data_IF_999682560558
#
_entry.id   IF_999682560558
#
_cell.length_a   1.000
_cell.length_b   1.000
_cell.length_c   1.000
_cell.angle_alpha   90.00
_cell.angle_beta   90.00
_cell.angle_gamma   90.00
#
_symmetry.space_group_name_H-M   'P 1'
#
loop_
_entity.id
_entity.type
_entity.pdbx_description
1 polymer ?
#
# COMPACT_ATOMS: atom_id res chain seq x y z
N UNK A 1 7.95 -2.41 11.34
CA UNK A 1 9.12 -2.11 10.79
C UNK A 1 8.75 -0.25 10.54
N UNK A 2 9.97 0.63 10.48
CA UNK A 2 9.51 1.95 9.98
C UNK A 2 10.07 2.22 8.26
N UNK A 3 9.09 2.35 7.59
CA UNK A 3 9.58 2.84 5.88
C UNK A 3 10.60 3.66 5.54
N UNK A 4 11.59 3.32 5.17
CA UNK A 4 12.73 4.01 4.26
C UNK A 4 12.43 4.50 3.25
N UNK A 5 12.05 3.98 2.34
CA UNK A 5 12.17 4.39 0.69
C UNK A 5 11.21 3.38 0.34
N UNK A 6 10.66 3.75 -1.40
CA UNK A 6 10.56 2.97 -2.48
C UNK A 6 12.05 2.62 -2.71
N UNK A 7 12.31 1.43 -3.15
CA UNK A 7 12.95 1.13 -4.33
C UNK A 7 12.93 0.73 -5.62
N UNK A 8 11.77 0.80 -5.70
CA UNK A 8 10.84 -0.04 -7.32
C UNK A 8 10.16 1.26 -7.06
N UNK A 9 9.37 1.73 -8.15
CA UNK A 9 8.22 2.24 -8.54
C UNK A 9 7.53 1.85 -10.04
N UNK A 10 6.48 1.86 -10.21
CA UNK A 10 5.71 1.77 -11.24
C UNK A 10 4.78 2.76 -11.04
N UNK A 11 4.68 3.57 -12.01
CA UNK A 11 3.54 4.50 -12.20
C UNK A 11 2.43 3.93 -13.29
N UNK A 12 1.08 4.36 -12.64
CA UNK A 12 -0.04 3.64 -13.39
C UNK A 12 -0.15 4.64 -15.04
N UNK A 13 0.36 5.74 -15.04
CA UNK A 13 -0.16 6.51 -16.33
C UNK A 13 0.66 5.72 -17.23
N UNK A 14 1.39 4.42 -17.06
CA UNK A 14 2.08 3.89 -18.29
C UNK A 14 1.82 2.46 -18.50
N UNK A 15 0.99 2.32 -17.53
CA UNK A 15 0.40 0.71 -17.73
C UNK A 15 -1.14 0.41 -17.66
N UNK A 16 -1.26 -0.28 -18.59
CA UNK A 16 -2.88 -1.68 -18.15
C UNK A 16 -2.90 -2.24 -17.34
N UNK A 17 -1.84 -2.81 -17.17
CA UNK A 17 -1.75 -3.87 -16.16
C UNK A 17 -1.46 -3.00 -14.36
N UNK A 18 -1.91 -3.46 -13.72
CA UNK A 18 -1.61 -3.41 -12.07
C UNK A 18 0.00 -3.39 -11.89
N UNK A 19 0.45 -1.95 -11.37
CA UNK A 19 2.00 -2.21 -11.34
C UNK A 19 1.95 -3.13 -9.76
N UNK A 20 1.10 -3.60 -8.55
CA UNK A 20 1.01 -4.24 -7.52
C UNK A 20 1.34 -5.87 -8.66
N UNK A 21 0.84 -5.90 -9.56
CA UNK A 21 1.45 -7.20 -10.10
C UNK A 21 2.24 -7.46 -10.80
N UNK A 22 2.45 -6.82 -11.60
CA UNK A 22 3.87 -6.73 -11.73
C UNK A 22 5.16 -6.79 -10.76
N UNK A 23 5.03 -6.11 -9.92
CA UNK A 23 6.05 -5.99 -9.29
C UNK A 23 6.23 -7.17 -8.21
N UNK A 24 5.15 -8.02 -7.78
CA UNK A 24 4.59 -9.15 -7.06
C UNK A 24 5.02 -10.23 -8.17
N UNK A 25 5.04 -10.21 -9.53
CA UNK A 25 5.24 -11.25 -10.21
C UNK A 25 6.84 -10.86 -10.80
N UNK A 26 7.59 -10.41 -10.20
CA UNK A 26 8.88 -9.62 -10.32
C UNK A 26 10.24 -10.83 -8.84
N UNK A 27 9.05 -11.10 -7.81
CA UNK A 27 9.87 -11.49 -6.93
C UNK A 27 10.66 -11.18 -5.97
N UNK A 28 10.42 -9.13 -6.14
CA UNK A 28 11.60 -8.74 -5.18
C UNK A 28 10.94 -8.20 -3.79
N UNK A 29 9.82 -8.82 -3.15
CA UNK A 29 9.22 -8.62 -2.44
C UNK A 29 9.43 -9.72 -1.19
N UNK A 30 10.10 -9.58 0.23
CA UNK A 30 10.46 -9.78 1.18
C UNK A 30 9.62 -10.25 2.30
N UNK A 31 8.51 -9.75 2.13
CA UNK A 31 7.60 -9.78 3.20
C UNK A 31 7.80 -10.54 4.46
N UNK A 32 7.76 -12.06 4.01
CA UNK A 32 7.98 -12.67 5.01
C UNK A 32 9.69 -12.20 6.34
N UNK A 33 10.43 -12.05 5.73
CA UNK A 33 11.49 -11.86 6.28
C UNK A 33 11.23 -9.98 7.29
N UNK A 34 10.24 -9.32 6.61
CA UNK A 34 10.11 -8.19 6.93
C UNK A 34 9.41 -8.36 8.53
N UNK A 35 7.94 -9.32 8.27
CA UNK A 35 7.16 -9.92 9.06
C UNK A 35 8.26 -10.56 10.69
N UNK A 36 9.57 -11.09 10.55
CA UNK A 36 10.34 -11.61 11.50
C UNK A 36 11.27 -11.27 12.09
N UNK A 37 12.05 -10.14 11.05
CA UNK A 37 12.92 -9.37 11.54
C UNK A 37 13.07 -7.83 11.32
N UNK A 38 11.60 -7.30 11.17
CA UNK A 38 11.20 -5.48 11.27
C UNK A 38 12.16 -5.09 10.01
N UNK A 39 12.57 -6.13 9.29
CA UNK A 39 13.58 -5.20 7.84
C UNK A 39 12.89 -6.18 6.71
N UNK A 40 12.60 -5.73 5.60
CA UNK A 40 12.32 -6.46 4.09
C UNK A 40 11.37 -5.56 3.22
N UNK A 41 11.55 -5.83 2.27
CA UNK A 41 10.91 -5.28 1.29
C UNK A 41 9.53 -5.63 1.22
N UNK A 42 8.30 -4.77 1.22
CA UNK A 42 6.65 -4.80 0.91
C UNK A 42 6.17 -3.93 0.06
N UNK A 43 4.74 -4.45 -0.37
CA UNK A 43 4.37 -3.59 -1.57
C UNK A 43 3.65 -2.40 -0.68
N UNK A 44 3.80 -1.38 -1.42
CA UNK A 44 2.90 0.10 -1.13
C UNK A 44 2.39 1.16 -2.48
N UNK A 45 1.57 1.71 -1.93
CA UNK A 45 0.78 2.33 -2.96
C UNK A 45 0.76 4.13 -2.56
N UNK A 46 1.82 4.86 -3.46
CA UNK A 46 1.77 6.40 -3.47
C UNK A 46 0.42 7.13 -4.03
N UNK A 47 -0.34 7.64 -2.93
CA UNK A 47 -1.23 8.45 -3.78
C UNK A 47 -0.49 10.16 -3.64
N UNK A 48 -0.93 10.64 -4.79
CA UNK A 48 -0.83 12.46 -4.40
C UNK A 48 -1.91 13.00 -4.36
N UNK A 49 -2.43 13.74 -3.12
CA UNK A 49 -3.66 14.47 -3.63
C UNK A 49 -2.96 16.25 -3.26
N UNK A 50 -3.99 17.06 -3.73
CA UNK A 50 -3.84 18.66 -3.71
C UNK A 50 -3.94 19.10 -2.55
N UNK A 51 -3.06 19.86 -2.18
CA UNK A 51 -2.80 20.45 -0.83
C UNK A 51 -4.11 21.22 -0.34
N UNK A 52 -4.76 21.75 -1.14
CA UNK A 52 -5.76 22.79 -0.55
C UNK A 52 -7.05 21.46 0.31
N UNK A 53 -6.63 19.86 -0.21
CA UNK A 53 -7.61 18.86 0.61
C UNK A 53 -7.09 18.84 1.91
N UNK A 54 -5.73 18.48 2.17
CA UNK A 54 -4.81 18.31 3.43
C UNK A 54 -5.72 18.24 4.23
N UNK A 55 -6.74 19.15 4.82
CA UNK A 55 -7.46 19.09 6.32
C UNK A 55 -8.30 17.97 6.05
N UNK A 56 -9.31 17.86 4.91
CA UNK A 56 -10.24 16.70 4.69
C UNK A 56 -9.64 15.49 4.88
N UNK A 57 -8.62 15.68 4.25
CA UNK A 57 -7.40 14.12 4.29
C UNK A 57 -7.59 13.72 5.47
N UNK A 58 -6.84 14.80 6.47
CA UNK A 58 -6.60 14.40 7.82
C UNK A 58 -7.50 13.92 8.65
N UNK A 59 -8.94 14.57 8.19
CA UNK A 59 -10.13 14.31 8.81
C UNK A 59 -10.33 12.38 8.33
N UNK A 60 -10.58 12.47 7.11
CA UNK A 60 -11.15 11.22 6.83
C UNK A 60 -10.07 10.25 7.24
N UNK A 61 -8.26 10.42 7.06
CA UNK A 61 -8.26 9.24 7.74
C UNK A 61 -7.95 8.59 8.98
N UNK A 62 -8.84 9.78 9.81
CA UNK A 62 -8.84 9.87 11.35
C UNK A 62 -9.85 8.73 11.80
N UNK A 63 -10.94 9.21 10.61
CA UNK A 63 -12.40 8.24 10.58
C UNK A 63 -12.21 7.02 10.16
N UNK A 64 -11.20 7.04 9.56
CA UNK A 64 -10.28 5.47 8.95
C UNK A 64 -10.31 4.84 9.96
N UNK A 65 -8.87 5.19 10.67
CA UNK A 65 -8.04 4.61 11.47
C UNK A 65 -9.35 4.17 12.81
N UNK A 66 -10.42 5.27 12.99
CA UNK A 66 -11.17 4.88 14.01
C UNK A 66 -11.96 3.55 13.60
N UNK A 67 -12.38 3.53 12.59
CA UNK A 67 -13.34 2.96 11.71
C UNK A 67 -12.26 1.02 11.61
N UNK A 68 -11.65 0.99 12.20
CA UNK A 68 -10.20 -0.14 11.98
C UNK A 68 -9.46 -0.32 10.83
N UNK A 69 -9.96 0.81 9.81
CA UNK A 69 -9.14 0.48 8.56
C UNK A 69 -7.55 1.07 8.84
N UNK A 70 -7.02 0.16 9.26
CA UNK A 70 -5.30 0.24 9.51
C UNK A 70 -4.98 0.20 7.95
N UNK A 71 -3.91 1.18 7.29
CA UNK A 71 -3.09 0.77 6.09
C UNK A 71 -2.23 2.00 6.36
N UNK A 72 -2.51 3.22 6.20
CA UNK A 72 -1.71 4.51 6.17
C UNK A 72 -0.36 3.87 6.96
N UNK A 73 0.70 4.20 5.93
CA UNK A 73 1.63 3.89 6.27
C UNK A 73 2.56 5.36 6.69
N UNK A 74 2.53 6.29 5.62
CA UNK A 74 3.15 7.68 5.87
C UNK A 74 2.25 8.80 5.30
N UNK A 75 2.08 9.99 5.69
CA UNK A 75 1.73 11.24 5.29
C UNK A 75 2.82 12.33 5.00
N UNK A 76 2.95 12.61 3.84
CA UNK A 76 4.28 13.43 3.67
C UNK A 76 3.85 14.72 3.83
N UNK A 77 4.69 15.94 3.98
CA UNK A 77 4.60 17.16 3.88
C UNK A 77 4.71 17.72 2.39
N UNK A 78 3.43 18.66 2.38
CA UNK A 78 3.30 19.40 0.84
C UNK A 78 4.61 19.69 0.13
N UNK A 79 4.76 19.24 -1.06
CA UNK A 79 5.61 19.71 -1.95
C UNK A 79 7.45 19.61 -1.55
N UNK A 80 7.31 17.90 -0.66
CA UNK A 80 8.56 17.18 -0.29
C UNK A 80 8.59 15.90 -0.95
N UNK A 81 9.47 15.38 -1.14
CA UNK A 81 9.77 13.50 -1.44
C UNK A 81 8.93 13.38 -0.21
N UNK A 82 8.52 11.97 -0.05
CA UNK A 82 7.64 11.02 0.21
C UNK A 82 8.66 9.62 -0.03
N UNK A 83 8.94 9.19 1.25
CA UNK A 83 9.78 8.30 0.92
C UNK A 83 10.87 7.80 -0.51
N UNK A 84 11.54 9.17 -0.94
CA UNK A 84 12.59 9.70 -2.00
C UNK A 84 11.70 9.66 -2.97
N UNK A 85 10.25 9.30 -3.21
CA UNK A 85 9.70 9.90 -4.50
C UNK A 85 9.11 11.49 -4.26
N UNK A 86 9.49 11.91 -5.71
CA UNK A 86 8.78 13.07 -5.69
C UNK A 86 7.45 13.44 -5.79
N UNK A 87 6.80 14.13 -5.01
CA UNK A 87 5.67 14.79 -5.44
C UNK A 87 5.30 16.05 -6.30
N UNK A 88 4.18 16.13 -6.89
CA UNK A 88 3.92 17.26 -7.70
C UNK A 88 3.78 18.46 -6.62
N UNK A 89 3.98 19.43 -7.19
CA UNK A 89 3.78 20.64 -6.94
C UNK A 89 2.50 20.98 -5.99
N UNK A 90 2.51 21.36 -4.64
CA UNK A 90 1.21 21.86 -4.16
C UNK A 90 0.48 20.62 -4.15
N UNK A 91 1.21 19.39 -3.91
CA UNK A 91 0.34 18.20 -3.61
C UNK A 91 1.38 17.76 -2.52
N UNK A 92 0.53 16.83 -1.59
CA UNK A 92 1.05 15.89 -0.43
C UNK A 92 0.94 14.58 -1.18
N UNK A 93 1.79 13.71 -0.87
CA UNK A 93 1.74 11.94 -0.70
C UNK A 93 1.31 11.10 0.65
N UNK A 94 0.53 10.35 -0.01
CA UNK A 94 -0.24 9.32 1.30
C UNK A 94 0.02 8.00 0.29
N UNK A 95 0.85 7.43 1.63
CA UNK A 95 1.50 5.96 1.14
C UNK A 95 0.93 5.11 2.28
N UNK A 96 -0.08 4.11 1.38
CA UNK A 96 -0.66 3.32 1.77
C UNK A 96 -0.46 1.79 1.22
N UNK A 97 -0.56 0.68 2.68
CA UNK A 97 0.39 -0.41 2.40
C UNK A 97 -0.63 -1.34 1.18
N UNK A 98 0.11 -2.01 0.59
CA UNK A 98 -0.65 -2.79 -0.19
C UNK A 98 -1.15 -4.36 0.32
N UNK A 99 -2.65 -4.06 -0.22
CA UNK A 99 -3.42 -5.24 -0.09
C UNK A 99 -3.13 -6.51 -0.24
N UNK A 100 -2.21 -6.32 -1.57
CA UNK A 100 -1.75 -8.18 -1.63
C UNK A 100 -0.25 -8.50 -1.34
N UNK A 101 0.00 -7.60 -0.09
CA UNK A 101 1.07 -8.03 1.03
C UNK A 101 1.09 -9.69 1.51
N UNK A 102 -0.01 -10.08 1.74
CA UNK A 102 -0.14 -11.17 1.83
C UNK A 102 -0.26 -12.24 0.95
N UNK A 103 -0.63 -12.10 -0.27
CA UNK A 103 -0.74 -13.07 -1.86
C UNK A 103 1.11 -12.82 -1.62
N UNK A 104 1.87 -11.64 -1.65
CA UNK A 104 2.91 -12.15 -2.05
C UNK A 104 4.09 -12.99 -1.20
N UNK A 105 3.72 -12.68 0.30
CA UNK A 105 4.09 -13.71 1.29
C UNK A 105 3.85 -14.73 0.62
N UNK A 106 2.40 -15.47 0.66
CA UNK A 106 2.15 -16.80 0.16
C UNK A 106 3.08 -17.29 -0.93
N UNK A 107 3.35 -16.29 -2.26
CA UNK A 107 4.12 -16.83 -3.32
C UNK A 107 5.19 -17.00 -2.73
N UNK A 108 6.34 -16.53 -1.72
CA UNK A 108 7.52 -16.19 -0.90
C UNK A 108 7.75 -17.62 -0.74
N UNK A 109 6.92 -18.32 0.03
CA UNK A 109 6.64 -19.68 1.07
C UNK A 109 6.49 -20.57 -0.69
N UNK A 110 6.60 -20.49 -2.12
CA UNK A 110 6.17 -21.72 -2.84
C UNK A 110 4.54 -21.78 -3.61
N UNK A 111 3.92 -21.02 -2.68
CA UNK A 111 2.50 -21.38 -3.04
C UNK A 111 2.61 -20.69 -4.93
N UNK A 112 1.43 -21.08 -5.67
CA UNK A 112 1.24 -20.29 -6.89
C UNK A 112 -0.27 -19.54 -6.57
N UNK A 113 -0.23 -18.70 -6.76
CA UNK A 113 -0.72 -17.01 -6.66
C UNK A 113 -1.38 -16.21 -7.78
N UNK A 114 -2.31 -16.75 -8.33
CA UNK A 114 -2.81 -15.87 -9.49
C UNK A 114 -3.79 -14.74 -8.74
N UNK A 115 -3.55 -13.03 -9.19
CA UNK A 115 -4.42 -12.65 -9.05
C UNK A 115 -5.10 -11.87 -10.33
N UNK A 116 -6.49 -11.26 -10.25
CA UNK A 116 -6.99 -10.86 -11.39
C UNK A 116 -7.65 -9.30 -10.68
N UNK A 117 -7.16 -7.99 -11.99
CA UNK A 117 -7.73 -7.14 -11.65
C UNK A 117 -9.27 -6.86 -11.23
N UNK A 118 -9.93 -6.34 -10.13
CA UNK A 118 -11.10 -5.91 -10.08
C UNK A 118 -12.12 -7.09 -10.25
N UNK A 119 -12.11 -8.36 -9.67
CA UNK A 119 -13.34 -9.21 -10.07
C UNK A 119 -14.36 -8.96 -9.50
N UNK A 120 -14.57 -8.57 -8.25
CA UNK A 120 -15.65 -8.52 -7.56
C UNK A 120 -15.69 -7.27 -6.56
N UNK A 121 -17.67 -7.27 -6.19
CA UNK A 121 -17.73 -6.36 -5.02
C UNK A 121 -18.25 -7.19 -4.07
N UNK A 122 -18.10 -6.36 -3.29
CA UNK A 122 -18.22 -7.32 -1.68
C UNK A 122 -19.13 -6.46 -0.69
N UNK A 123 -20.03 -6.95 0.05
CA UNK A 123 -20.59 -5.93 1.31
C UNK A 123 -19.70 -6.26 2.14
N UNK A 124 -18.90 -4.71 2.88
CA UNK A 124 -17.91 -4.92 4.54
C UNK A 124 -18.91 -5.81 5.33
N UNK A 125 -20.51 -5.93 5.44
CA UNK A 125 -20.88 -6.64 6.40
C UNK A 125 -20.30 -8.46 6.53
N UNK A 126 -19.95 -8.47 4.70
CA UNK A 126 -19.68 -9.92 4.97
C UNK A 126 -18.19 -10.41 5.51
N UNK A 127 -17.27 -9.46 5.74
CA UNK A 127 -15.84 -9.51 5.90
C UNK A 127 -16.01 -9.50 7.39
N UNK A 128 -14.26 -10.31 8.12
CA UNK A 128 -14.82 -10.52 9.70
C UNK A 128 -13.52 -9.77 10.02
N UNK A 129 -13.38 -9.32 10.98
CA UNK A 129 -12.11 -8.72 11.27
C UNK A 129 -11.03 -9.39 11.44
N UNK A 130 -9.65 -9.42 11.50
CA UNK A 130 -8.56 -10.74 11.29
C UNK A 130 -8.37 -11.08 12.56
N UNK A 131 -9.24 -10.77 14.21
CA UNK A 131 -8.76 -10.88 15.16
C UNK A 131 -10.08 -12.19 15.41
N UNK A 132 -11.08 -11.86 14.73
CA UNK A 132 -12.01 -12.86 14.61
C UNK A 132 -11.71 -14.17 14.69
N UNK A 133 -10.58 -14.65 13.36
CA UNK A 133 -9.79 -15.49 12.56
C UNK A 133 -8.92 -16.49 13.85
N UNK A 134 -8.61 -15.83 14.99
CA UNK A 134 -7.15 -16.01 15.28
C UNK A 134 -7.34 -17.12 16.66
#
# INVERSE_FOLDING_TARGET
GQPVRFTDVVTYASTTIDPLEVLMSQDITSVTKMLRTGSGKILANLREAPLVARDDIDHILSDLMEAGLSGIMEVGEPNTRVLDVPVERDHLGVVVIGGTNPMAMAKEQGFEVRTSAMSALIGIDSMKHIEDLI
#
